data_IF_209813811170
#
_entry.id   IF_209813811170
#
_cell.length_a   1.000
_cell.length_b   1.000
_cell.length_c   1.000
_cell.angle_alpha   90.00
_cell.angle_beta   90.00
_cell.angle_gamma   90.00
#
_symmetry.space_group_name_H-M   'P 1'
#
loop_
_entity.id
_entity.type
_entity.pdbx_description
1 polymer ?
#
# COMPACT_ATOMS: atom_id res chain seq x y z
N UNK A 1 0.57 -17.26 6.36
CA UNK A 1 -0.71 -16.03 6.29
C UNK A 1 0.00 -14.75 5.64
N UNK A 2 -0.69 -14.33 4.98
CA UNK A 2 0.32 -12.52 4.50
C UNK A 2 0.08 -11.78 5.55
N UNK A 3 1.08 -10.53 5.40
CA UNK A 3 1.21 -9.77 6.41
C UNK A 3 1.21 -8.63 5.57
N UNK A 4 0.97 -7.51 5.63
CA UNK A 4 0.92 -6.06 5.01
C UNK A 4 1.14 -5.17 6.02
N UNK A 5 2.24 -4.33 5.86
CA UNK A 5 2.49 -3.41 6.52
C UNK A 5 2.46 -1.71 5.70
N UNK A 6 1.54 -1.24 6.29
CA UNK A 6 1.28 0.42 5.26
C UNK A 6 2.01 1.34 6.02
N UNK A 7 2.48 1.96 5.04
CA UNK A 7 3.81 3.38 5.47
C UNK A 7 2.71 4.97 5.36
N UNK A 8 1.79 5.00 6.47
CA UNK A 8 0.99 6.46 6.35
C UNK A 8 -0.51 5.98 7.25
N UNK A 9 -0.28 6.34 8.88
CA UNK A 9 -1.18 6.23 8.84
C UNK A 9 -2.67 7.27 9.35
N UNK A 10 -2.99 7.67 7.77
CA UNK A 10 -3.57 8.57 7.41
C UNK A 10 -4.83 8.04 6.93
N UNK A 11 -5.97 9.01 6.70
CA UNK A 11 -7.59 8.68 5.84
C UNK A 11 -7.01 8.03 4.84
N UNK A 12 -6.13 8.09 3.85
CA UNK A 12 -5.48 7.42 2.50
C UNK A 12 -5.12 6.25 3.12
N UNK A 13 -4.02 5.84 3.95
CA UNK A 13 -3.60 4.51 4.35
C UNK A 13 -4.86 3.26 5.03
N UNK A 14 -5.52 4.49 5.53
CA UNK A 14 -7.26 3.77 5.66
C UNK A 14 -7.88 2.73 4.71
N UNK A 15 -8.07 3.76 3.73
CA UNK A 15 -9.01 3.28 2.48
C UNK A 15 -7.93 2.34 1.96
N UNK A 16 -6.52 2.05 1.93
CA UNK A 16 -5.14 1.16 1.80
C UNK A 16 -5.84 0.08 2.27
N UNK A 17 -5.32 0.07 3.46
CA UNK A 17 -5.92 -1.08 4.52
C UNK A 17 -7.58 -2.08 4.25
N UNK A 18 -8.88 -1.07 3.65
CA UNK A 18 -10.01 -1.73 3.70
C UNK A 18 -9.84 -2.85 2.54
N UNK A 19 -8.88 -2.15 0.89
CA UNK A 19 -8.88 -2.86 0.02
C UNK A 19 -7.46 -4.24 0.59
N UNK A 20 -6.62 -3.86 1.44
CA UNK A 20 -6.15 -5.08 1.72
C UNK A 20 -6.95 -6.24 2.11
N UNK A 21 -8.11 -6.01 3.34
CA UNK A 21 -8.64 -6.76 3.80
C UNK A 21 -9.33 -8.17 3.28
N UNK A 22 -10.01 -7.30 1.71
CA UNK A 22 -10.93 -7.73 1.08
C UNK A 22 -10.35 -8.33 0.01
N UNK A 23 -9.00 -8.36 0.18
CA UNK A 23 -7.95 -9.49 -1.25
C UNK A 23 -7.30 -10.41 0.02
N UNK A 24 -7.48 -10.65 1.06
CA UNK A 24 -6.84 -11.86 1.99
C UNK A 24 -6.19 -11.37 2.60
N UNK A 25 -5.33 -9.83 3.12
CA UNK A 25 -4.42 -9.84 4.28
C UNK A 25 -4.70 -10.22 5.28
N UNK A 26 -4.65 -10.72 6.23
CA UNK A 26 -5.46 -11.12 7.33
C UNK A 26 -4.59 -10.66 9.03
N UNK A 27 -3.22 -10.06 8.62
CA UNK A 27 -2.94 -9.08 9.77
C UNK A 27 -2.14 -7.58 8.88
N UNK A 28 -2.73 -6.76 9.28
CA UNK A 28 -2.29 -5.47 8.41
C UNK A 28 -1.63 -4.24 9.61
N UNK A 29 -0.45 -3.90 9.76
CA UNK A 29 -0.18 -3.28 10.27
C UNK A 29 0.60 -1.63 9.73
N UNK A 30 0.04 -0.73 10.56
CA UNK A 30 0.88 0.85 10.25
C UNK A 30 2.07 1.19 10.45
N UNK A 31 3.22 1.67 9.60
CA UNK A 31 4.19 2.73 10.24
C UNK A 31 4.25 4.59 10.14
N UNK A 32 4.30 5.02 10.51
CA UNK A 32 4.10 6.23 10.84
C UNK A 32 5.43 7.21 12.00
N UNK A 33 5.65 8.41 10.90
CA UNK A 33 6.70 9.47 11.62
C UNK A 33 6.08 10.01 12.27
N UNK A 34 4.96 10.16 12.92
CA UNK A 34 4.26 10.72 13.67
C UNK A 34 4.12 9.63 15.26
N UNK A 35 4.10 10.47 15.89
CA UNK A 35 4.50 9.13 17.14
C UNK A 35 3.28 8.98 18.04
N UNK A 36 2.32 10.24 17.62
CA UNK A 36 1.42 10.49 18.21
C UNK A 36 0.37 9.48 18.11
N UNK A 37 0.46 8.85 16.90
CA UNK A 37 -0.89 8.07 15.61
C UNK A 37 -0.30 6.76 16.71
N UNK A 38 -0.93 6.35 17.51
CA UNK A 38 -1.14 4.96 17.72
C UNK A 38 -2.26 3.47 17.37
N UNK A 39 -3.21 4.13 16.33
CA UNK A 39 -4.05 2.84 15.24
C UNK A 39 -4.43 4.04 13.96
N UNK A 40 -5.01 3.27 13.30
CA UNK A 40 -4.91 4.03 12.28
C UNK A 40 -6.24 2.35 11.54
N UNK A 41 -7.73 2.62 11.62
CA UNK A 41 -8.80 1.95 11.41
C UNK A 41 -9.02 0.99 11.71
N UNK A 42 -8.62 0.80 13.48
CA UNK A 42 -8.79 -0.40 14.19
C UNK A 42 -7.12 -1.20 13.99
N UNK A 43 -6.05 -0.97 13.14
CA UNK A 43 -4.80 -1.97 13.21
C UNK A 43 -4.14 -1.11 14.11
N UNK A 44 -3.08 -1.34 14.49
CA UNK A 44 -2.28 -0.84 15.36
C UNK A 44 -1.13 0.14 14.69
N UNK A 45 -0.55 1.15 15.01
CA UNK A 45 0.87 1.70 14.66
C UNK A 45 2.21 1.07 15.25
N UNK A 46 2.95 0.76 14.69
CA UNK A 46 4.00 -0.16 15.36
C UNK A 46 5.69 0.42 15.48
N UNK A 47 5.37 1.62 14.51
CA UNK A 47 6.36 2.04 14.55
C UNK A 47 6.82 3.12 13.35
N UNK A 48 8.07 3.93 13.26
CA UNK A 48 8.36 5.00 12.38
C UNK A 48 8.73 4.14 11.13
N UNK A 49 8.47 4.95 9.51
CA UNK A 49 8.95 4.21 7.94
C UNK A 49 10.05 3.78 8.08
N UNK A 50 10.94 4.50 8.96
CA UNK A 50 12.81 3.77 8.77
C UNK A 50 12.64 2.50 9.49
N UNK A 51 11.65 1.59 10.23
CA UNK A 51 11.83 0.59 11.07
C UNK A 51 10.60 -0.45 10.16
N UNK A 52 10.02 -0.18 9.37
CA UNK A 52 9.63 -1.03 8.15
C UNK A 52 10.50 -2.24 8.02
N UNK A 53 11.63 -2.48 7.43
CA UNK A 53 12.56 -2.99 6.75
C UNK A 53 12.88 -4.54 7.99
N UNK A 54 12.85 -3.97 9.54
CA UNK A 54 12.47 -5.14 10.32
C UNK A 54 11.68 -5.90 10.80
N UNK A 55 10.58 -5.99 10.13
CA UNK A 55 9.60 -6.81 9.97
C UNK A 55 9.60 -7.94 8.61
N UNK A 56 8.85 -8.86 9.18
CA UNK A 56 8.66 -9.73 7.76
C UNK A 56 6.79 -9.50 7.11
N UNK A 57 6.78 -8.60 6.41
CA UNK A 57 5.75 -8.28 5.64
C UNK A 57 6.16 -7.85 4.25
N UNK A 58 4.56 -7.67 3.50
CA UNK A 58 4.65 -7.08 1.83
C UNK A 58 4.77 -6.03 2.97
N UNK A 59 5.23 -4.73 1.87
CA UNK A 59 5.04 -3.14 2.15
C UNK A 59 4.17 -2.42 0.60
N UNK A 60 3.42 -1.73 1.43
CA UNK A 60 2.61 -0.78 0.68
C UNK A 60 2.78 0.65 1.37
N UNK A 61 2.97 2.21 0.24
CA UNK A 61 3.17 3.12 1.10
C UNK A 61 1.84 3.90 1.16
N UNK A 62 0.68 4.30 1.95
CA UNK A 62 -0.59 4.93 1.81
C UNK A 62 -0.61 6.29 2.11
N UNK A 63 0.62 7.02 1.74
CA UNK A 63 0.72 8.28 1.56
C UNK A 63 0.34 8.88 0.16
N UNK A 64 -1.00 10.17 0.52
CA UNK A 64 -1.32 10.84 -0.66
C UNK A 64 -0.32 11.32 -1.16
N UNK A 65 0.83 12.39 -0.79
CA UNK A 65 1.47 12.99 -1.51
C UNK A 65 2.54 12.44 -2.29
N UNK A 66 2.73 12.28 -3.62
CA UNK A 66 3.37 11.82 -4.27
C UNK A 66 4.55 11.83 -4.58
N UNK A 67 5.44 13.23 -3.72
CA UNK A 67 6.85 13.40 -4.02
C UNK A 67 7.22 12.70 -2.46
N UNK A 68 6.78 12.95 -1.28
CA UNK A 68 6.82 11.91 -0.18
C UNK A 68 6.94 10.39 -0.83
N UNK A 69 5.84 9.77 -0.98
CA UNK A 69 5.51 8.25 -1.73
C UNK A 69 6.90 7.76 -2.45
N UNK A 70 7.31 8.71 -3.25
CA UNK A 70 8.35 8.64 -4.05
C UNK A 70 9.57 8.09 -3.43
N UNK A 71 9.61 9.17 -2.73
CA UNK A 71 11.43 9.52 -1.98
C UNK A 71 11.34 8.21 -0.73
N UNK A 72 9.85 7.64 -0.25
CA UNK A 72 9.91 6.27 0.76
C UNK A 72 10.27 5.26 -0.20
N UNK A 73 9.34 5.32 -1.63
CA UNK A 73 9.67 3.91 -2.55
C UNK A 73 11.09 3.71 -3.18
N UNK A 74 11.70 4.39 -3.43
CA UNK A 74 12.98 4.85 -3.65
C UNK A 74 13.97 4.15 -2.66
N UNK A 75 13.84 4.16 -1.17
CA UNK A 75 14.38 3.29 -0.16
C UNK A 75 14.09 1.90 0.43
N UNK A 76 13.04 1.76 -0.83
CA UNK A 76 12.71 0.43 0.16
C UNK A 76 13.22 -0.99 -0.87
N UNK A 77 13.34 -2.12 -0.70
CA UNK A 77 13.71 -2.94 -1.59
C UNK A 77 12.35 -3.63 -2.51
N UNK A 78 12.35 -3.63 -3.78
CA UNK A 78 11.51 -3.64 -4.68
C UNK A 78 10.59 -5.10 -4.28
N UNK A 79 11.03 -6.13 -3.80
CA UNK A 79 10.55 -7.22 -3.60
C UNK A 79 9.87 -7.07 -2.23
N UNK A 80 9.94 -6.28 -1.64
CA UNK A 80 8.85 -6.15 -0.65
C UNK A 80 7.60 -5.12 -1.13
N UNK A 81 7.55 -4.10 -1.91
CA UNK A 81 6.70 -3.36 -2.10
C UNK A 81 5.61 -4.35 -3.06
N UNK A 82 4.11 -4.09 -2.80
CA UNK A 82 3.28 -5.13 -3.55
C UNK A 82 2.35 -4.17 -3.94
N UNK A 83 1.59 -4.27 -4.86
CA UNK A 83 0.46 -4.22 -5.92
C UNK A 83 -1.05 -4.54 -5.22
N UNK A 84 -1.68 -3.65 -5.19
CA UNK A 84 -3.04 -4.15 -4.52
C UNK A 84 -4.30 -3.65 -5.42
N UNK A 85 -5.14 -4.43 -5.43
CA UNK A 85 -6.14 -4.22 -6.26
C UNK A 85 -7.51 -4.67 -6.08
N UNK A 86 -8.37 -3.63 -5.93
CA UNK A 86 -9.58 -3.83 -5.62
C UNK A 86 -10.22 -4.52 -6.03
N UNK A 87 -10.83 -5.33 -5.54
CA UNK A 87 -11.81 -6.63 -5.93
C UNK A 87 -13.09 -6.05 -7.08
N UNK A 88 -13.25 -4.54 -6.99
CA UNK A 88 -14.42 -4.00 -7.60
C UNK A 88 -13.90 -3.30 -8.77
N UNK A 89 -12.56 -3.22 -9.03
CA UNK A 89 -11.61 -2.62 -10.45
C UNK A 89 -11.62 -3.38 -11.73
N UNK A 90 -11.91 -2.89 -12.47
CA UNK A 90 -11.98 -3.64 -13.78
C UNK A 90 -10.53 -4.03 -14.64
N UNK A 91 -9.93 -4.52 -14.44
CA UNK A 91 -8.03 -4.52 -15.15
C UNK A 91 -8.34 -5.78 -16.16
N UNK A 92 -7.97 -4.89 -17.47
CA UNK A 92 -8.06 -5.30 -18.89
C UNK A 92 -6.62 -6.85 -18.73
N UNK A 93 -6.53 -7.70 -19.19
CA UNK A 93 -5.47 -8.86 -18.99
C UNK A 93 -4.25 -8.80 -18.89
N UNK A 94 -3.50 -7.33 -20.38
CA UNK A 94 -2.65 -7.00 -20.66
C UNK A 94 -2.16 -5.89 -20.29
N UNK A 95 -2.83 -5.66 -19.01
CA UNK A 95 -2.34 -4.50 -18.26
C UNK A 95 -1.03 -4.81 -17.44
N UNK A 96 0.33 -3.77 -18.01
CA UNK A 96 1.23 -3.86 -16.96
C UNK A 96 1.07 -2.80 -15.72
N UNK A 97 1.31 -2.80 -14.39
CA UNK A 97 1.01 -2.66 -13.05
C UNK A 97 1.99 -2.36 -12.73
N UNK A 98 3.17 -1.11 -12.51
CA UNK A 98 4.28 -0.99 -11.36
C UNK A 98 3.73 -1.55 -9.94
N UNK A 99 4.77 -2.08 -9.45
CA UNK A 99 5.30 -2.26 -7.99
C UNK A 99 4.41 -1.36 -7.12
N UNK A 100 3.89 -1.08 -6.31
CA UNK A 100 3.74 -0.10 -5.40
C UNK A 100 2.43 0.61 -5.41
N UNK A 101 1.81 -0.11 -6.44
CA UNK A 101 0.80 1.15 -7.01
C UNK A 101 -1.01 0.26 -6.28
N UNK A 102 -1.73 0.89 -5.97
CA UNK A 102 -3.62 0.97 -5.69
C UNK A 102 -4.52 1.37 -6.20
N UNK A 103 -4.79 0.17 -7.02
CA UNK A 103 -6.14 0.20 -7.69
C UNK A 103 -7.59 0.51 -7.04
N UNK A 104 -8.03 1.47 -7.09
CA UNK A 104 -9.46 1.45 -5.63
C UNK A 104 -10.17 0.84 -6.64
N UNK A 105 -11.34 1.24 -5.95
CA UNK A 105 -12.66 0.40 -6.43
C UNK A 105 -13.51 1.26 -7.43
N UNK A 106 -13.80 0.67 -8.47
CA UNK A 106 -14.51 1.36 -9.62
C UNK A 106 -13.53 1.47 -10.61
N UNK A 107 -12.32 1.43 -10.29
CA UNK A 107 -11.43 1.87 -11.37
C UNK A 107 -11.27 0.81 -12.55
N UNK A 108 -11.13 1.90 -13.84
CA UNK A 108 -11.73 0.52 -14.51
C UNK A 108 -10.25 0.89 -15.56
N UNK A 109 -9.20 0.24 -15.98
CA UNK A 109 -7.69 -0.01 -16.40
C UNK A 109 -8.17 -0.80 -18.01
N UNK A 110 -7.77 -0.07 -18.82
CA UNK A 110 -8.15 -0.61 -20.27
C UNK A 110 -6.91 -1.05 -21.09
N UNK A 111 -7.62 -2.15 -22.39
CA UNK A 111 -6.38 -2.99 -22.84
C UNK A 111 -5.14 -1.85 -23.32
N UNK A 112 -4.36 -2.70 -22.74
CA UNK A 112 -2.52 -1.73 -23.44
C UNK A 112 -2.12 -0.95 -22.49
N UNK A 113 -3.04 -0.72 -21.60
CA UNK A 113 -2.37 0.62 -20.60
C UNK A 113 -0.95 0.02 -19.77
N UNK A 114 -0.37 0.65 -19.49
CA UNK A 114 0.64 0.65 -18.59
C UNK A 114 0.80 1.65 -17.40
N UNK A 115 0.39 1.34 -15.89
CA UNK A 115 0.88 1.82 -14.99
C UNK A 115 2.34 1.94 -13.94
N UNK A 116 2.95 2.89 -14.31
CA UNK A 116 3.70 2.92 -13.71
C UNK A 116 4.34 2.39 -11.99
N UNK A 117 5.46 2.61 -11.20
CA UNK A 117 5.39 2.32 -10.24
C UNK A 117 4.68 3.20 -9.13
N UNK A 118 4.59 2.80 -8.08
CA UNK A 118 3.42 3.63 -6.92
C UNK A 118 2.54 4.56 -7.25
N UNK A 119 1.54 4.12 -8.15
CA UNK A 119 0.28 5.15 -8.72
C UNK A 119 -0.57 4.82 -7.67
#
# INVERSE_FOLDING_TARGET
MRKLAIIGASGHGRVVADIARRIGYCEIVFFDDDESIHECGGYPVIGKSSEVGTIDADVIIGIGNAGVRKQIQESLPDEKLVTLIHPDAVVAEDVVIGKGTVVMAGAVINPGVRIGKGC
#
